data_IF_917975790031
#
_entry.id   IF_917975790031
#
_cell.length_a   1.000
_cell.length_b   1.000
_cell.length_c   1.000
_cell.angle_alpha   90.00
_cell.angle_beta   90.00
_cell.angle_gamma   90.00
#
_symmetry.space_group_name_H-M   'P 1'
#
loop_
_entity.id
_entity.type
_entity.pdbx_description
1 polymer ?
#
# COMPACT_ATOMS: atom_id res chain seq x y z
N UNK A 1 -9.69 8.20 5.56
CA UNK A 1 -9.37 9.90 4.60
C UNK A 1 -10.02 10.85 5.35
N UNK A 2 -9.25 11.96 5.20
CA UNK A 2 -8.70 13.51 6.28
C UNK A 2 -8.57 14.51 4.86
N UNK A 3 -9.33 15.60 5.52
CA UNK A 3 -9.04 16.97 5.05
C UNK A 3 -8.54 17.77 5.94
N UNK A 4 -7.62 18.48 5.64
CA UNK A 4 -7.17 19.44 6.55
C UNK A 4 -7.01 20.91 5.45
N UNK A 5 -7.70 21.83 6.45
CA UNK A 5 -7.07 23.29 6.09
C UNK A 5 -5.81 23.98 6.21
N UNK A 6 -5.16 23.89 5.20
CA UNK A 6 -3.72 25.05 5.67
C UNK A 6 -4.35 26.36 5.32
N UNK A 7 -5.10 26.84 4.71
CA UNK A 7 -5.44 28.19 4.92
C UNK A 7 -6.42 28.50 3.77
N UNK A 8 -7.22 29.99 3.72
CA UNK A 8 -8.29 29.93 3.48
C UNK A 8 -8.93 29.30 1.94
N UNK A 9 -7.26 28.83 1.36
CA UNK A 9 -7.94 28.51 -0.08
C UNK A 9 -7.43 27.29 -0.21
N UNK A 10 -7.03 26.46 0.56
CA UNK A 10 -5.73 25.55 0.37
C UNK A 10 -6.07 24.65 1.78
N UNK A 11 -6.11 23.34 0.96
CA UNK A 11 -6.27 21.94 1.57
C UNK A 11 -5.48 21.34 1.39
N UNK A 12 -5.32 20.25 2.10
CA UNK A 12 -4.44 18.80 2.32
C UNK A 12 -5.39 17.91 2.41
N UNK A 13 -5.79 16.67 1.50
CA UNK A 13 -6.17 15.31 1.29
C UNK A 13 -5.26 14.48 1.34
N UNK A 14 -5.72 13.90 2.63
CA UNK A 14 -4.67 12.80 2.54
C UNK A 14 -5.61 11.31 3.18
N UNK A 15 -5.46 10.66 2.06
CA UNK A 15 -5.89 9.37 1.65
C UNK A 15 -5.18 8.55 1.79
N UNK A 16 -5.50 7.57 2.82
CA UNK A 16 -4.82 5.93 3.13
C UNK A 16 -5.62 4.66 2.16
N UNK A 17 -5.20 3.77 1.97
CA UNK A 17 -5.75 2.63 1.81
C UNK A 17 -4.98 1.12 1.57
N UNK A 18 -6.06 -0.10 2.16
CA UNK A 18 -5.05 -1.05 1.74
C UNK A 18 -4.98 -1.50 0.37
N UNK A 19 -3.43 -1.97 -0.01
CA UNK A 19 -2.85 -2.31 -1.34
C UNK A 19 -3.90 -3.60 -1.68
N UNK A 20 -3.74 -4.29 -1.12
CA UNK A 20 -4.90 -5.98 -1.62
C UNK A 20 -6.43 -5.36 -1.95
N UNK A 21 -6.87 -4.45 -1.67
CA UNK A 21 -8.32 -3.72 -2.45
C UNK A 21 -7.68 -2.57 -3.81
N UNK A 22 -6.15 -2.42 -4.00
CA UNK A 22 -6.40 -1.14 -4.47
C UNK A 22 -5.41 -1.07 -5.62
N UNK A 23 -4.86 -0.65 -6.45
CA UNK A 23 -2.72 -0.59 -6.70
C UNK A 23 -3.22 0.78 -7.16
N UNK A 24 -1.47 1.53 -7.84
CA UNK A 24 -1.64 2.73 -8.27
C UNK A 24 -2.10 3.06 -9.56
N UNK A 25 -2.47 2.19 -9.94
CA UNK A 25 -3.88 2.38 -11.35
C UNK A 25 -5.21 2.64 -11.28
N UNK A 26 -5.83 2.20 -10.39
CA UNK A 26 -6.76 2.21 -9.37
C UNK A 26 -7.09 3.73 -8.89
N UNK A 27 -6.32 4.01 -8.86
CA UNK A 27 -5.75 5.49 -8.08
C UNK A 27 -6.27 6.48 -8.74
N UNK A 28 -5.82 6.38 -9.98
CA UNK A 28 -5.81 7.92 -10.91
C UNK A 28 -7.72 7.47 -11.36
N UNK A 29 -7.85 6.13 -11.81
CA UNK A 29 -9.27 6.19 -12.07
C UNK A 29 -10.15 6.86 -10.72
N UNK A 30 -9.95 6.12 -9.35
CA UNK A 30 -11.27 7.14 -8.60
C UNK A 30 -10.80 8.34 -8.72
N UNK A 31 -9.70 9.08 -8.34
CA UNK A 31 -9.50 10.22 -8.62
C UNK A 31 -10.28 11.44 -9.57
N UNK A 32 -10.50 10.81 -10.78
CA UNK A 32 -10.99 10.99 -12.04
C UNK A 32 -12.28 11.29 -11.27
N UNK A 33 -12.92 9.88 -11.06
CA UNK A 33 -14.44 9.85 -11.05
C UNK A 33 -14.84 10.80 -9.39
N UNK A 34 -13.99 10.85 -8.84
CA UNK A 34 -14.29 11.93 -6.99
C UNK A 34 -14.10 13.04 -7.70
N UNK A 35 -13.14 13.76 -8.81
CA UNK A 35 -13.38 15.41 -9.04
C UNK A 35 -14.19 15.41 -10.02
N UNK A 36 -14.99 14.60 -10.74
CA UNK A 36 -16.16 14.76 -11.92
C UNK A 36 -17.18 14.85 -10.70
N UNK A 37 -17.70 13.98 -10.11
CA UNK A 37 -18.86 13.85 -8.84
C UNK A 37 -18.58 15.43 -8.15
N UNK A 38 -17.17 15.99 -7.62
CA UNK A 38 -17.33 17.00 -6.86
C UNK A 38 -17.79 18.42 -7.33
N UNK A 39 -17.06 18.18 -8.92
CA UNK A 39 -17.49 19.76 -10.18
C UNK A 39 -18.49 19.15 -10.08
N UNK A 40 -19.60 18.47 -10.69
CA UNK A 40 -20.93 18.49 -10.69
C UNK A 40 -21.82 18.96 -9.43
N UNK A 41 -21.60 18.28 -8.42
CA UNK A 41 -21.75 18.97 -6.90
C UNK A 41 -21.62 19.90 -7.00
N UNK A 42 -20.78 21.06 -7.28
CA UNK A 42 -20.12 22.27 -7.04
C UNK A 42 -20.92 23.12 -7.63
N UNK A 43 -21.67 22.47 -9.22
CA UNK A 43 -22.28 23.34 -10.06
C UNK A 43 -23.47 23.02 -9.99
N UNK A 44 -24.24 21.99 -8.93
CA UNK A 44 -25.46 21.98 -8.68
C UNK A 44 -26.01 20.92 -10.00
N UNK A 45 -24.97 20.01 -10.58
CA UNK A 45 -25.34 19.29 -12.09
C UNK A 45 -25.74 18.07 -11.34
N UNK A 46 -26.44 17.35 -12.22
CA UNK A 46 -26.37 15.69 -12.06
C UNK A 46 -25.05 15.50 -12.76
N UNK A 47 -24.23 14.03 -12.71
CA UNK A 47 -23.37 13.61 -13.48
C UNK A 47 -24.17 12.29 -13.34
N UNK A 48 -23.65 11.47 -14.49
CA UNK A 48 -23.95 9.92 -14.28
C UNK A 48 -22.60 9.40 -15.07
N UNK A 49 -21.86 8.33 -14.08
CA UNK A 49 -20.76 7.93 -14.57
C UNK A 49 -21.20 6.54 -15.15
N UNK A 50 -20.59 5.38 -16.09
CA UNK A 50 -20.78 4.54 -16.25
C UNK A 50 -20.19 3.54 -14.92
N UNK A 51 -21.30 2.49 -14.65
CA UNK A 51 -21.30 1.25 -13.74
C UNK A 51 -19.94 0.69 -13.75
N UNK A 52 -19.10 1.03 -12.62
CA UNK A 52 -18.22 0.01 -12.74
C UNK A 52 -18.38 -1.53 -12.52
N UNK A 53 -17.56 -2.42 -13.30
CA UNK A 53 -17.70 -3.99 -13.42
C UNK A 53 -17.19 -4.34 -12.34
N UNK A 54 -17.93 -4.93 -11.16
CA UNK A 54 -18.06 -5.94 -9.92
C UNK A 54 -16.46 -6.15 -9.86
N UNK A 55 -15.67 -6.16 -8.95
CA UNK A 55 -14.11 -6.90 -8.52
C UNK A 55 -14.58 -8.54 -8.44
N UNK A 56 -15.93 -8.98 -7.52
CA UNK A 56 -16.04 -10.23 -8.05
C UNK A 56 -16.55 -11.08 -9.20
N UNK A 57 -16.58 -10.46 -10.41
CA UNK A 57 -16.71 -10.97 -11.72
C UNK A 57 -15.45 -11.10 -12.09
N UNK A 58 -14.35 -10.20 -11.68
CA UNK A 58 -12.93 -10.78 -12.29
C UNK A 58 -12.64 -12.24 -11.38
N UNK A 59 -12.95 -11.78 -9.92
CA UNK A 59 -12.88 -13.28 -8.99
C UNK A 59 -13.29 -14.45 -9.70
N UNK A 60 -14.65 -14.41 -9.99
CA UNK A 60 -15.09 -15.29 -10.92
C UNK A 60 -14.55 -15.93 -12.16
N UNK A 61 -13.80 -14.86 -13.34
CA UNK A 61 -13.10 -15.04 -13.76
C UNK A 61 -11.94 -16.13 -13.38
N UNK A 62 -11.15 -15.32 -12.57
CA UNK A 62 -9.76 -15.83 -11.93
C UNK A 62 -10.12 -17.43 -11.88
N UNK A 63 -11.31 -17.54 -11.06
CA UNK A 63 -11.90 -19.10 -10.78
C UNK A 63 -12.04 -20.50 -11.48
N UNK A 64 -11.94 -19.85 -13.22
CA UNK A 64 -12.40 -20.35 -14.19
C UNK A 64 -10.77 -20.44 -15.08
N UNK A 65 -9.57 -19.98 -14.57
CA UNK A 65 -8.68 -20.75 -14.97
C UNK A 65 -7.92 -22.13 -15.07
N UNK A 66 -7.38 -22.09 -15.87
CA UNK A 66 -6.78 -23.81 -15.71
C UNK A 66 -5.99 -23.82 -14.70
N UNK A 67 -5.62 -24.61 -13.35
CA UNK A 67 -4.42 -24.85 -12.45
C UNK A 67 -3.40 -25.54 -13.62
N UNK A 68 -1.97 -24.57 -13.30
CA UNK A 68 -0.82 -25.49 -13.81
C UNK A 68 -0.66 -24.82 -15.02
N UNK A 69 -1.37 -23.81 -15.81
CA UNK A 69 -1.00 -22.84 -17.50
C UNK A 69 -0.52 -21.95 -16.77
N UNK A 70 -0.35 -21.31 -16.31
CA UNK A 70 0.50 -19.97 -15.22
C UNK A 70 1.63 -20.15 -15.27
N UNK A 71 1.58 -21.25 -13.91
CA UNK A 71 2.87 -22.48 -13.53
C UNK A 71 3.28 -22.44 -14.70
N UNK A 72 3.11 -23.42 -15.50
CA UNK A 72 4.42 -24.02 -16.34
C UNK A 72 5.04 -23.02 -17.10
N UNK A 73 3.77 -22.16 -17.40
CA UNK A 73 4.51 -20.66 -18.14
C UNK A 73 5.74 -20.13 -17.14
N UNK A 74 5.37 -19.63 -16.52
CA UNK A 74 6.47 -19.26 -15.31
C UNK A 74 7.66 -20.07 -15.42
N UNK A 75 7.40 -21.17 -14.64
CA UNK A 75 8.55 -22.29 -14.72
C UNK A 75 9.38 -22.04 -16.08
N UNK A 76 8.85 -22.38 -16.99
CA UNK A 76 9.75 -22.21 -18.60
C UNK A 76 10.61 -21.41 -18.46
N UNK A 77 10.00 -19.85 -18.76
CA UNK A 77 10.45 -18.42 -18.53
C UNK A 77 11.15 -18.07 -17.61
N UNK A 78 11.54 -19.21 -16.30
CA UNK A 78 12.86 -18.50 -15.24
C UNK A 78 13.43 -19.16 -15.30
N UNK A 79 13.72 -20.52 -16.19
CA UNK A 79 14.61 -21.38 -16.22
C UNK A 79 16.30 -21.01 -16.39
N UNK A 80 16.74 -21.15 -15.71
CA UNK A 80 18.25 -20.44 -15.71
C UNK A 80 18.15 -19.24 -15.03
N UNK A 81 16.95 -18.73 -14.64
CA UNK A 81 17.33 -17.51 -13.36
C UNK A 81 17.61 -17.81 -12.33
N UNK A 82 18.80 -17.47 -11.52
CA UNK A 82 19.41 -18.19 -10.37
C UNK A 82 19.36 -16.91 -9.64
N UNK A 83 19.04 -15.61 -9.47
CA UNK A 83 19.63 -14.86 -8.73
C UNK A 83 18.97 -13.70 -9.51
N UNK A 84 18.47 -12.47 -8.50
CA UNK A 84 18.43 -10.89 -8.45
C UNK A 84 19.61 -10.34 -9.10
N UNK A 85 19.54 -9.34 -9.38
CA UNK A 85 20.83 -8.57 -9.76
C UNK A 85 21.48 -7.30 -8.36
N UNK A 86 21.81 -7.71 -8.37
CA UNK A 86 22.50 -7.19 -6.95
C UNK A 86 22.85 -5.20 -6.82
N UNK A 87 21.89 -4.89 -6.52
CA UNK A 87 22.08 -3.26 -6.82
C UNK A 87 22.67 -2.94 -5.58
N UNK A 88 23.83 -1.75 -5.59
CA UNK A 88 24.96 -1.86 -4.61
C UNK A 88 24.50 -0.77 -3.53
N UNK A 89 22.78 -0.55 -3.90
CA UNK A 89 22.16 -0.12 -2.43
C UNK A 89 21.92 -1.10 -0.90
N UNK A 90 22.51 -2.25 -1.49
CA UNK A 90 22.26 -3.30 -0.65
C UNK A 90 23.61 -3.35 0.46
N UNK A 91 24.27 -2.04 0.53
CA UNK A 91 25.63 -1.51 1.47
C UNK A 91 25.24 -0.90 2.09
N UNK A 92 24.47 -1.15 3.34
CA UNK A 92 25.05 -0.46 4.65
C UNK A 92 23.09 0.14 5.08
N UNK A 93 22.33 -0.43 5.64
CA UNK A 93 21.26 -0.88 6.77
C UNK A 93 21.85 -0.21 8.08
N UNK A 94 22.45 0.73 8.27
CA UNK A 94 23.05 0.82 10.16
C UNK A 94 21.77 1.48 10.45
N UNK A 95 20.70 0.25 11.16
CA UNK A 95 19.92 1.08 11.95
C UNK A 95 19.28 -0.18 13.14
N UNK A 96 20.47 -0.60 13.73
CA UNK A 96 20.50 -1.98 14.85
C UNK A 96 20.95 -1.35 15.58
N UNK A 97 22.01 -0.66 15.97
CA UNK A 97 22.43 -0.36 17.46
C UNK A 97 21.54 0.50 18.15
N UNK A 98 20.60 1.21 17.27
CA UNK A 98 19.50 2.21 18.81
C UNK A 98 18.98 1.40 19.40
N UNK A 99 17.98 0.54 18.75
CA UNK A 99 16.91 -0.36 19.27
C UNK A 99 16.89 -1.74 20.23
N UNK A 100 19.24 -1.99 20.00
CA UNK A 100 19.41 -3.04 20.92
C UNK A 100 19.85 -1.58 22.22
N UNK A 101 20.19 -0.76 22.05
CA UNK A 101 21.08 -0.10 23.01
C UNK A 101 19.94 0.45 23.83
N UNK A 102 18.93 1.08 23.33
CA UNK A 102 17.50 1.13 24.06
C UNK A 102 16.83 0.08 24.55
N UNK A 103 16.70 -0.88 24.00
CA UNK A 103 16.04 -2.45 24.93
C UNK A 103 17.03 -2.83 25.96
N UNK A 104 18.30 -2.67 25.92
CA UNK A 104 19.42 -2.86 26.48
C UNK A 104 19.39 -2.00 27.83
N UNK A 105 18.63 -0.78 27.66
CA UNK A 105 18.58 0.11 28.85
C UNK A 105 17.34 -0.39 29.71
N UNK A 106 16.39 -0.35 28.83
CA UNK A 106 15.01 -0.93 29.36
C UNK A 106 15.03 -2.13 30.53
N UNK A 107 15.74 -3.25 29.85
CA UNK A 107 15.77 -4.46 30.71
C UNK A 107 16.80 -4.40 32.21
N UNK A 108 17.59 -3.43 31.71
CA UNK A 108 18.84 -3.12 32.84
C UNK A 108 18.11 -2.38 34.21
N UNK A 109 17.12 -1.43 33.53
CA UNK A 109 16.54 -0.69 34.65
C UNK A 109 15.56 -1.59 35.49
N UNK A 110 15.15 -2.62 34.99
CA UNK A 110 14.04 -3.62 35.95
C UNK A 110 14.49 -4.20 37.09
N UNK A 111 16.15 -4.62 36.96
CA UNK A 111 16.38 -5.46 37.56
C UNK A 111 17.52 -4.75 39.06
N UNK A 112 17.69 -3.57 38.54
CA UNK A 112 18.19 -2.71 40.04
C UNK A 112 17.38 -2.13 40.82
N UNK A 113 15.53 -2.46 41.25
CA UNK A 113 15.02 -2.13 41.88
C UNK A 113 15.10 -3.33 43.07
N UNK A 114 15.53 -3.94 42.48
CA UNK A 114 15.03 -5.60 43.61
C UNK A 114 16.04 -5.90 45.04
N UNK A 115 17.09 -5.22 44.95
CA UNK A 115 18.49 -5.60 46.15
C UNK A 115 18.79 -4.38 46.62
N UNK A 116 17.54 -3.46 47.10
CA UNK A 116 18.20 -2.61 48.46
C UNK A 116 16.91 -2.03 49.09
N UNK A 117 15.59 -2.75 49.56
CA UNK A 117 15.20 -2.92 50.55
C UNK A 117 15.09 -3.69 51.60
#
# INVERSE_FOLDING_TARGET
>A
MHIIKKSETRYFLIWSFHHIIMDGWCLGVILNEVSSFYNAYAASKQINLPQPKQYREYISWLKTQKSGKSENFWRYSLEGFLDSTKLSIDKKGMIIPILLFLLGKLINQSHTKSLTS
#
